data_IF_369987497954
#
_entry.id   IF_369987497954
#
_cell.length_a   1.000
_cell.length_b   1.000
_cell.length_c   1.000
_cell.angle_alpha   90.00
_cell.angle_beta   90.00
_cell.angle_gamma   90.00
#
_symmetry.space_group_name_H-M   'P 1'
#
loop_
_entity.id
_entity.type
_entity.pdbx_description
1 polymer ?
#
# COMPACT_ATOMS: atom_id res chain seq x y z
N UNK A 1 25.70 67.19 -12.01
CA UNK A 1 26.19 65.98 -12.98
C UNK A 1 26.84 64.85 -13.20
N UNK A 2 25.53 64.08 -13.40
CA UNK A 2 25.83 62.96 -13.11
C UNK A 2 26.25 62.04 -14.65
N UNK A 3 27.10 61.08 -14.66
CA UNK A 3 27.64 60.27 -15.47
C UNK A 3 27.51 58.69 -15.21
N UNK A 4 26.55 58.06 -15.85
CA UNK A 4 26.55 56.56 -15.09
C UNK A 4 26.85 55.53 -16.27
N UNK A 5 27.68 54.48 -16.07
CA UNK A 5 28.18 53.98 -16.66
C UNK A 5 29.09 52.81 -15.68
N UNK A 6 28.97 51.89 -14.86
CA UNK A 6 29.65 50.28 -14.65
C UNK A 6 28.68 49.44 -13.61
N UNK A 7 28.01 49.22 -13.75
CA UNK A 7 27.40 47.97 -12.84
C UNK A 7 28.03 46.84 -14.03
N UNK A 8 28.76 45.85 -13.50
CA UNK A 8 28.86 44.64 -14.25
C UNK A 8 27.77 43.58 -13.43
N UNK A 9 26.54 43.98 -13.34
CA UNK A 9 25.25 42.49 -13.53
C UNK A 9 25.90 41.53 -13.11
N UNK A 10 24.75 41.14 -11.75
CA UNK A 10 24.44 39.71 -11.14
C UNK A 10 24.75 38.69 -11.94
N UNK A 11 25.33 37.69 -10.95
CA UNK A 11 25.00 36.11 -11.25
C UNK A 11 24.55 35.68 -11.10
N UNK A 12 23.35 35.51 -10.57
CA UNK A 12 22.71 34.65 -9.75
C UNK A 12 21.74 33.92 -10.36
N UNK A 13 21.31 33.04 -11.51
CA UNK A 13 20.30 32.78 -11.80
C UNK A 13 21.02 31.69 -12.57
N UNK A 14 21.57 31.22 -12.69
CA UNK A 14 21.78 30.09 -12.97
C UNK A 14 22.11 28.95 -12.55
N UNK A 15 22.06 28.29 -10.97
CA UNK A 15 22.15 27.15 -10.38
C UNK A 15 20.52 27.01 -10.29
N UNK A 16 19.87 27.96 -9.82
CA UNK A 16 18.27 26.95 -9.87
C UNK A 16 17.57 26.23 -10.87
N UNK A 17 18.16 26.06 -12.11
CA UNK A 17 17.26 25.77 -13.18
C UNK A 17 18.18 23.71 -13.20
N UNK A 18 19.17 23.78 -12.70
CA UNK A 18 19.83 22.29 -12.63
C UNK A 18 18.90 21.40 -11.22
N UNK A 19 18.76 22.13 -10.62
CA UNK A 19 17.61 20.77 -9.37
C UNK A 19 16.63 20.83 -10.04
N UNK A 20 15.95 21.50 -10.74
CA UNK A 20 14.49 21.15 -11.37
C UNK A 20 14.51 20.37 -12.41
N UNK A 21 15.29 19.85 -13.65
CA UNK A 21 15.81 19.10 -14.61
C UNK A 21 15.86 18.08 -14.25
N UNK A 22 16.37 17.65 -12.59
CA UNK A 22 16.67 16.46 -11.94
C UNK A 22 15.02 16.00 -11.23
N UNK A 23 14.48 16.70 -10.58
CA UNK A 23 13.35 16.41 -10.17
C UNK A 23 12.68 16.16 -11.13
N UNK A 24 12.27 16.98 -12.52
CA UNK A 24 11.74 16.55 -13.74
C UNK A 24 12.18 14.84 -14.07
N UNK A 25 13.28 15.11 -14.37
CA UNK A 25 13.55 13.46 -14.83
C UNK A 25 13.39 12.48 -13.98
N UNK A 26 13.44 12.25 -12.75
CA UNK A 26 13.08 11.45 -11.27
C UNK A 26 11.25 11.35 -11.74
N UNK A 27 10.63 12.14 -11.43
CA UNK A 27 9.25 12.31 -11.91
C UNK A 27 8.91 11.40 -13.28
N UNK A 28 9.78 11.66 -14.00
CA UNK A 28 9.35 10.75 -15.48
C UNK A 28 9.91 9.43 -15.09
N UNK A 29 10.49 8.66 -14.85
CA UNK A 29 10.75 7.32 -14.30
C UNK A 29 9.93 6.46 -13.69
N UNK A 30 9.59 7.19 -12.57
CA UNK A 30 8.42 6.32 -11.29
C UNK A 30 7.03 6.79 -11.66
N UNK A 31 6.62 7.63 -13.06
CA UNK A 31 5.43 6.92 -13.86
C UNK A 31 5.53 6.54 -14.37
N UNK A 32 5.43 5.04 -15.00
CA UNK A 32 5.37 3.94 -15.06
C UNK A 32 3.49 4.40 -15.71
N UNK A 33 3.24 4.74 -16.99
CA UNK A 33 1.93 4.70 -17.37
C UNK A 33 1.57 2.99 -17.61
N UNK A 34 0.25 2.97 -16.22
CA UNK A 34 -0.05 1.66 -16.65
C UNK A 34 -0.24 1.56 -18.14
N UNK A 35 -0.24 -0.19 -18.34
CA UNK A 35 -0.19 -0.84 -19.68
C UNK A 35 -1.79 -1.34 -19.58
N UNK A 36 -2.36 -0.74 -19.99
CA UNK A 36 -4.00 -0.91 -19.91
C UNK A 36 -4.03 -1.96 -21.23
N UNK A 37 -3.82 -3.24 -20.77
CA UNK A 37 -3.65 -4.41 -21.85
C UNK A 37 -3.47 -5.13 -20.51
N UNK A 38 -4.38 -6.07 -19.96
CA UNK A 38 -4.94 -6.96 -20.88
C UNK A 38 -6.65 -7.57 -19.82
N UNK A 39 -7.66 -6.97 -20.24
CA UNK A 39 -9.20 -7.75 -20.01
C UNK A 39 -9.84 -7.40 -20.84
N UNK A 40 -9.74 -8.12 -21.52
CA UNK A 40 -10.62 -8.44 -23.04
C UNK A 40 -10.39 -9.84 -23.44
N UNK A 41 -10.79 -11.09 -22.60
CA UNK A 41 -11.45 -12.29 -23.10
C UNK A 41 -12.14 -12.73 -21.52
N UNK A 42 -13.53 -12.88 -21.55
CA UNK A 42 -14.39 -13.54 -22.83
C UNK A 42 -15.90 -13.60 -22.03
N UNK A 43 -16.54 -12.44 -23.08
CA UNK A 43 -18.14 -12.87 -23.10
C UNK A 43 -18.57 -13.27 -24.34
N UNK A 44 -18.05 -14.40 -24.07
CA UNK A 44 -18.99 -15.22 -25.10
C UNK A 44 -19.29 -16.45 -24.16
N UNK A 45 -20.66 -17.17 -23.71
CA UNK A 45 -21.29 -17.17 -25.03
C UNK A 45 -22.36 -17.79 -24.22
N UNK A 46 -23.56 -16.86 -23.96
CA UNK A 46 -25.11 -17.01 -23.49
C UNK A 46 -25.98 -17.03 -24.14
N UNK A 47 -26.10 -16.43 -25.53
CA UNK A 47 -26.72 -16.68 -26.42
C UNK A 47 -27.56 -17.08 -27.40
N UNK A 48 -26.86 -18.63 -27.27
CA UNK A 48 -26.93 -19.91 -28.01
C UNK A 48 -27.73 -21.24 -27.48
N UNK A 49 -28.45 -20.76 -26.34
CA UNK A 49 -29.44 -21.79 -25.99
C UNK A 49 -31.26 -21.73 -25.92
N UNK A 50 -31.74 -20.31 -26.50
CA UNK A 50 -32.84 -19.92 -26.69
C UNK A 50 -33.33 -20.08 -27.71
N UNK A 51 -33.57 -21.62 -28.71
CA UNK A 51 -34.45 -21.79 -29.64
C UNK A 51 -33.73 -23.33 -30.39
N UNK A 52 -34.60 -24.37 -29.89
CA UNK A 52 -35.47 -25.43 -30.11
C UNK A 52 -36.72 -25.54 -29.51
N UNK A 53 -37.75 -25.40 -29.61
CA UNK A 53 -38.83 -25.79 -29.14
C UNK A 53 -39.34 -26.18 -30.75
N UNK A 54 -39.59 -27.63 -30.45
CA UNK A 54 -41.00 -27.91 -31.24
C UNK A 54 -42.17 -28.14 -30.53
N UNK A 55 -43.19 -28.14 -31.72
CA UNK A 55 -44.50 -27.71 -31.37
C UNK A 55 -45.42 -29.15 -30.87
N UNK A 56 -46.57 -29.22 -30.52
CA UNK A 56 -47.33 -30.24 -30.33
C UNK A 56 -47.37 -31.54 -30.32
N UNK A 57 -47.47 -32.30 -28.78
CA UNK A 57 -48.63 -33.62 -29.25
C UNK A 57 -50.09 -33.28 -27.42
N UNK A 58 -50.64 -32.92 -28.22
CA UNK A 58 -51.71 -33.00 -26.58
C UNK A 58 -52.33 -34.37 -26.56
N UNK A 59 -51.43 -35.64 -25.47
CA UNK A 59 -51.90 -36.60 -24.90
C UNK A 59 -52.45 -36.31 -23.58
N UNK A 60 -53.89 -36.81 -23.36
CA UNK A 60 -54.10 -36.81 -21.98
C UNK A 60 -53.67 -37.43 -21.10
N UNK A 61 -53.41 -36.88 -19.78
CA UNK A 61 -52.59 -37.15 -18.68
C UNK A 61 -52.83 -38.75 -18.34
N UNK A 62 -51.58 -39.69 -18.62
CA UNK A 62 -51.40 -40.64 -17.39
C UNK A 62 -51.38 -40.30 -15.95
N UNK A 63 -52.32 -40.63 -14.83
CA UNK A 63 -52.83 -40.61 -13.93
C UNK A 63 -51.20 -40.99 -12.68
N UNK A 64 -51.40 -39.70 -12.29
CA UNK A 64 -49.90 -39.42 -11.59
C UNK A 64 -49.54 -40.30 -10.49
N UNK A 65 -48.28 -40.95 -10.76
CA UNK A 65 -48.21 -42.31 -9.67
C UNK A 65 -47.57 -41.03 -8.96
N UNK A 66 -47.80 -41.48 -7.55
CA UNK A 66 -47.27 -40.95 -5.69
C UNK A 66 -46.25 -40.68 -6.18
N UNK A 67 -45.83 -39.46 -5.83
CA UNK A 67 -44.62 -38.55 -5.78
C UNK A 67 -44.13 -39.33 -5.11
N UNK A 68 -42.49 -40.23 -5.65
CA UNK A 68 -41.70 -40.40 -5.11
C UNK A 68 -41.37 -39.52 -3.80
N UNK A 69 -40.91 -40.40 -2.46
CA UNK A 69 -40.46 -39.04 -1.39
C UNK A 69 -39.33 -38.48 -1.49
N UNK A 70 -39.54 -37.11 -1.42
CA UNK A 70 -38.21 -36.30 -1.46
C UNK A 70 -36.97 -37.00 -1.09
N UNK A 71 -36.18 -36.76 -1.85
CA UNK A 71 -34.66 -37.49 -1.36
C UNK A 71 -34.29 -36.33 -0.23
N UNK A 72 -34.63 -36.65 0.79
CA UNK A 72 -33.44 -36.31 1.91
C UNK A 72 -32.29 -35.62 1.60
N UNK A 73 -32.46 -34.58 2.05
CA UNK A 73 -31.33 -33.62 1.82
C UNK A 73 -29.79 -34.70 2.38
N UNK A 74 -28.62 -34.77 1.79
CA UNK A 74 -27.67 -35.73 2.33
C UNK A 74 -27.76 -34.76 3.64
N UNK A 75 -27.92 -35.41 5.03
CA UNK A 75 -26.45 -34.82 6.09
C UNK A 75 -25.38 -34.18 5.79
N UNK A 76 -25.72 -32.78 5.62
CA UNK A 76 -23.66 -32.74 5.57
C UNK A 76 -22.77 -33.69 6.42
N UNK A 77 -22.28 -34.01 6.08
CA UNK A 77 -20.89 -34.39 6.39
C UNK A 77 -20.32 -33.98 7.77
N UNK A 78 -20.77 -35.24 8.70
CA UNK A 78 -20.13 -34.99 10.33
C UNK A 78 -18.79 -34.30 10.23
N UNK A 79 -17.98 -33.93 9.74
CA UNK A 79 -17.01 -33.19 9.94
C UNK A 79 -17.29 -31.55 9.59
N UNK A 80 -18.07 -31.46 8.84
CA UNK A 80 -18.81 -29.54 8.51
C UNK A 80 -18.94 -29.67 9.79
N UNK A 81 -19.71 -30.44 10.54
CA UNK A 81 -21.01 -29.65 11.77
C UNK A 81 -20.00 -29.64 12.92
N UNK A 82 -18.88 -30.36 13.32
CA UNK A 82 -17.90 -30.10 14.29
C UNK A 82 -17.44 -28.13 13.73
N UNK A 83 -16.90 -27.82 12.56
CA UNK A 83 -16.62 -26.50 12.69
C UNK A 83 -17.28 -26.10 12.69
N UNK A 84 -18.84 -26.02 12.41
CA UNK A 84 -20.05 -25.22 13.00
C UNK A 84 -20.35 -25.03 14.66
N UNK A 85 -20.06 -25.83 15.17
CA UNK A 85 -20.07 -25.79 16.35
C UNK A 85 -18.97 -25.36 17.07
N UNK A 86 -17.58 -24.95 16.95
CA UNK A 86 -16.88 -23.88 16.96
C UNK A 86 -16.70 -23.09 16.77
N UNK A 87 -17.50 -22.92 15.64
CA UNK A 87 -17.51 -21.16 14.96
C UNK A 87 -18.81 -20.78 16.33
N UNK A 88 -19.59 -21.13 16.65
CA UNK A 88 -20.16 -20.46 18.16
C UNK A 88 -19.80 -20.79 19.41
N UNK A 89 -18.48 -21.03 19.37
CA UNK A 89 -17.59 -20.77 20.99
C UNK A 89 -16.61 -19.20 20.36
N UNK A 90 -17.00 -18.79 18.91
CA UNK A 90 -16.53 -17.15 19.23
C UNK A 90 -17.05 -16.38 20.01
N UNK A 91 -16.05 -15.78 21.04
CA UNK A 91 -16.69 -14.51 21.92
C UNK A 91 -16.77 -13.26 21.18
N UNK A 92 -17.59 -12.46 21.20
CA UNK A 92 -17.62 -11.07 20.87
C UNK A 92 -16.89 -10.10 21.45
N UNK A 93 -15.78 -9.68 20.75
CA UNK A 93 -15.14 -8.38 21.09
C UNK A 93 -15.69 -7.41 20.37
N UNK A 94 -14.78 -6.03 21.17
CA UNK A 94 -14.68 -4.88 20.39
C UNK A 94 -13.35 -4.43 19.93
N UNK A 95 -13.08 -3.88 19.26
CA UNK A 95 -11.71 -3.20 18.61
C UNK A 95 -11.83 -1.61 17.94
N UNK A 96 -10.28 -1.11 18.94
CA UNK A 96 -9.91 -0.38 18.27
C UNK A 96 -8.83 -0.19 17.70
N UNK A 97 -8.21 0.73 16.87
CA UNK A 97 -6.77 0.80 16.17
C UNK A 97 -6.84 2.22 15.61
N UNK A 98 -5.39 3.17 15.31
CA UNK A 98 -5.22 4.09 14.60
C UNK A 98 -5.11 4.02 13.37
N UNK A 99 -5.77 5.06 12.54
CA UNK A 99 -5.76 5.58 11.33
C UNK A 99 -5.31 6.46 10.77
N UNK A 100 -3.95 6.52 10.18
CA UNK A 100 -2.95 7.92 9.93
C UNK A 100 -3.27 8.02 8.43
N UNK A 101 -4.25 9.14 8.36
CA UNK A 101 -4.86 10.34 6.91
C UNK A 101 -3.60 10.59 6.40
N UNK A 102 -2.08 10.66 7.08
CA UNK A 102 -1.14 11.37 6.24
C UNK A 102 0.07 10.60 6.91
N UNK A 103 1.02 10.62 5.94
CA UNK A 103 2.38 10.00 6.12
C UNK A 103 3.38 10.56 5.66
N UNK A 104 4.79 10.69 5.61
CA UNK A 104 5.68 11.35 5.18
C UNK A 104 6.65 10.00 4.57
N UNK A 105 6.81 10.30 3.20
CA UNK A 105 8.15 9.10 2.42
C UNK A 105 9.12 8.79 3.52
N UNK A 106 9.30 7.71 3.47
CA UNK A 106 10.69 7.27 4.44
C UNK A 106 10.61 7.44 6.00
N UNK A 107 9.72 8.06 6.44
CA UNK A 107 9.39 8.14 8.17
C UNK A 107 8.97 7.15 8.72
N UNK A 108 8.72 6.77 9.64
CA UNK A 108 8.28 5.28 10.56
C UNK A 108 7.22 6.01 10.87
N UNK A 109 5.79 5.74 10.62
CA UNK A 109 4.77 5.65 12.05
C UNK A 109 4.40 4.51 12.73
N UNK A 110 3.84 4.81 13.60
CA UNK A 110 3.23 3.33 14.72
C UNK A 110 2.02 3.28 14.35
N UNK A 111 1.23 2.06 14.14
CA UNK A 111 0.28 1.42 14.04
C UNK A 111 -0.21 0.27 15.28
N UNK A 112 -0.90 0.50 16.04
CA UNK A 112 -1.77 0.20 17.14
C UNK A 112 -2.66 -0.26 17.15
N UNK A 113 -3.30 -1.53 17.06
CA UNK A 113 -4.90 -2.10 17.32
C UNK A 113 -4.74 -2.79 19.05
N UNK A 114 -6.26 -2.09 19.63
CA UNK A 114 -6.18 -3.33 21.16
C UNK A 114 -7.93 -3.89 20.96
N UNK A 115 -7.86 -5.13 21.35
CA UNK A 115 -8.89 -5.94 21.03
C UNK A 115 -9.47 -6.17 22.45
N UNK A 116 -10.54 -5.67 23.01
CA UNK A 116 -11.03 -6.20 24.13
C UNK A 116 -12.68 -7.31 24.65
N UNK A 117 -12.76 -8.18 25.01
CA UNK A 117 -14.07 -8.65 25.25
C UNK A 117 -15.00 -7.88 26.41
N UNK A 118 -14.55 -7.22 26.89
CA UNK A 118 -15.13 -6.31 28.29
C UNK A 118 -14.85 -4.90 28.02
N UNK A 119 -14.13 -4.26 27.59
CA UNK A 119 -14.10 -2.94 27.36
C UNK A 119 -15.25 -2.55 26.21
N UNK A 120 -15.78 -1.30 26.30
CA UNK A 120 -16.66 -0.94 25.47
C UNK A 120 -15.78 -0.34 24.20
N UNK A 121 -16.10 0.00 23.44
CA UNK A 121 -15.29 0.94 22.28
C UNK A 121 -15.27 2.00 22.76
N UNK A 122 -15.92 3.34 22.90
CA UNK A 122 -15.66 3.99 23.75
C UNK A 122 -14.23 4.47 24.81
N UNK A 123 -14.54 3.49 25.25
CA UNK A 123 -13.55 2.72 26.40
C UNK A 123 -11.95 2.87 25.89
N UNK A 124 -11.83 1.69 24.73
CA UNK A 124 -11.29 1.38 23.49
C UNK A 124 -9.90 2.73 23.52
N UNK A 125 -11.20 3.46 22.50
CA UNK A 125 -10.72 4.26 21.62
C UNK A 125 -10.37 5.64 22.25
N UNK A 126 -9.90 5.73 23.56
CA UNK A 126 -9.33 6.53 24.32
C UNK A 126 -8.17 5.98 24.62
N UNK A 127 -7.97 4.48 24.94
CA UNK A 127 -6.77 3.99 25.11
C UNK A 127 -5.73 3.81 23.83
N UNK A 128 -6.17 3.97 22.49
CA UNK A 128 -5.09 4.05 21.65
C UNK A 128 -4.45 5.15 21.46
N UNK A 129 -3.02 5.01 21.27
CA UNK A 129 -1.61 5.60 21.45
C UNK A 129 -1.20 5.54 19.72
N UNK A 130 -1.09 6.57 18.92
CA UNK A 130 -0.67 6.58 17.78
C UNK A 130 -1.39 8.12 17.07
N UNK A 131 -0.49 8.58 15.47
CA UNK A 131 -0.56 9.22 14.58
C UNK A 131 -2.12 8.81 14.05
N UNK A 132 -3.28 9.67 14.02
CA UNK A 132 -4.07 9.83 13.05
C UNK A 132 -5.65 9.68 14.07
N UNK A 133 -6.45 9.60 13.29
CA UNK A 133 -7.76 9.36 13.44
C UNK A 133 -7.93 7.69 14.26
N UNK A 134 -9.12 7.35 15.41
CA UNK A 134 -9.00 6.27 15.72
C UNK A 134 -10.45 5.46 15.61
N UNK A 135 -10.17 4.14 14.79
CA UNK A 135 -11.29 3.57 13.99
C UNK A 135 -11.70 2.30 15.28
N UNK A 136 -12.97 2.12 15.52
CA UNK A 136 -13.74 1.20 16.62
C UNK A 136 -14.14 -0.03 15.29
N UNK A 137 -14.40 -1.09 15.97
CA UNK A 137 -15.13 -1.89 15.43
C UNK A 137 -15.48 -3.40 16.74
N UNK A 138 -15.99 -4.06 15.56
CA UNK A 138 -16.66 -5.42 16.59
C UNK A 138 -16.38 -6.73 15.62
N UNK A 139 -15.53 -7.35 16.36
CA UNK A 139 -15.26 -8.58 15.99
C UNK A 139 -15.34 -10.23 16.70
N UNK A 140 -15.25 -11.36 16.25
CA UNK A 140 -14.86 -12.43 16.75
C UNK A 140 -14.23 -12.96 17.00
N UNK A 141 -13.67 -13.04 18.36
CA UNK A 141 -12.48 -13.47 18.75
C UNK A 141 -12.30 -15.40 18.92
N UNK A 142 -11.49 -15.97 18.96
CA UNK A 142 -11.42 -17.26 20.18
C UNK A 142 -10.34 -16.98 21.14
N UNK A 143 -9.47 -18.07 21.61
CA UNK A 143 -8.46 -18.29 22.61
C UNK A 143 -7.29 -17.77 21.90
N UNK A 144 -6.86 -17.67 20.84
CA UNK A 144 -5.75 -17.30 20.07
C UNK A 144 -6.34 -16.40 18.77
N UNK A 145 -5.69 -15.06 18.42
CA UNK A 145 -5.51 -14.84 17.48
C UNK A 145 -4.67 -14.21 16.73
N UNK A 146 -4.31 -14.29 15.06
CA UNK A 146 -3.68 -13.76 14.25
C UNK A 146 -3.63 -12.62 13.91
N UNK A 147 -2.90 -11.84 13.89
CA UNK A 147 -2.73 -10.48 13.45
C UNK A 147 -2.25 -9.98 12.35
N UNK A 148 -2.15 -9.65 11.08
CA UNK A 148 -1.52 -8.77 9.97
C UNK A 148 -1.83 -7.89 10.05
N UNK A 149 -0.71 -7.08 9.44
CA UNK A 149 -1.31 -5.67 8.85
C UNK A 149 -0.21 -5.51 7.57
N UNK A 150 -0.45 -5.33 6.31
CA UNK A 150 0.22 -5.51 4.89
C UNK A 150 -0.35 -4.11 3.82
N UNK A 151 0.74 -4.24 3.05
CA UNK A 151 0.81 -3.03 2.31
C UNK A 151 1.84 -2.77 1.09
N UNK A 152 1.76 -2.90 -0.20
CA UNK A 152 2.86 -3.20 -1.06
C UNK A 152 3.50 -1.83 -0.91
N UNK A 153 3.19 -0.90 -0.81
CA UNK A 153 3.94 0.92 -0.91
C UNK A 153 4.63 1.03 0.56
N UNK A 154 4.68 -0.09 1.51
CA UNK A 154 5.08 0.14 2.92
C UNK A 154 6.01 -0.94 3.55
N UNK A 155 6.83 -0.52 4.05
CA UNK A 155 7.98 -1.37 4.67
C UNK A 155 6.99 -1.51 6.30
N UNK A 156 6.84 -3.06 6.86
CA UNK A 156 5.98 -3.09 8.00
C UNK A 156 6.77 -4.37 8.81
N UNK A 157 6.90 -3.93 9.90
CA UNK A 157 7.51 -4.50 11.30
C UNK A 157 6.92 -4.68 12.30
N UNK A 158 6.44 -5.96 13.00
CA UNK A 158 6.42 -7.15 12.39
C UNK A 158 5.99 -7.13 10.99
N UNK A 159 6.54 -8.11 10.25
CA UNK A 159 6.06 -8.43 9.06
C UNK A 159 5.39 -9.90 8.73
N UNK A 160 4.08 -10.01 8.26
CA UNK A 160 3.51 -11.92 8.20
C UNK A 160 2.42 -11.16 9.56
N UNK A 161 1.70 -12.75 9.92
CA UNK A 161 1.19 -12.66 11.28
C UNK A 161 1.91 -12.90 12.22
N UNK A 162 1.13 -11.86 13.57
CA UNK A 162 1.76 -11.74 14.63
C UNK A 162 0.38 -12.77 15.14
N UNK A 163 0.83 -13.70 16.26
CA UNK A 163 0.06 -14.74 16.67
C UNK A 163 -0.30 -14.08 18.68
N UNK A 164 -1.31 -13.88 18.57
CA UNK A 164 -1.27 -13.93 20.57
C UNK A 164 -2.39 -14.66 21.20
N UNK A 165 -2.43 -15.06 22.83
CA UNK A 165 -3.05 -15.32 23.01
C UNK A 165 -4.37 -14.20 23.27
N UNK A 166 -5.55 -14.46 23.78
CA UNK A 166 -6.66 -13.91 23.95
C UNK A 166 -7.05 -13.66 25.53
N UNK A 167 -7.17 -12.90 26.70
CA UNK A 167 -7.12 -12.53 27.67
C UNK A 167 -9.51 -12.21 27.20
N UNK A 168 -9.60 -12.72 28.32
CA UNK A 168 -11.06 -12.46 28.49
C UNK A 168 -11.08 -11.19 29.47
N UNK A 169 -10.07 -10.83 30.71
CA UNK A 169 -10.22 -9.64 31.60
C UNK A 169 -9.33 -8.48 30.69
N UNK A 170 -7.70 -8.85 30.30
CA UNK A 170 -7.29 -7.94 29.79
C UNK A 170 -6.83 -7.40 28.29
N UNK A 171 -6.56 -6.04 28.25
CA UNK A 171 -6.84 -5.58 26.37
C UNK A 171 -5.50 -6.16 26.05
N UNK A 172 -5.68 -6.80 24.71
CA UNK A 172 -4.62 -7.48 24.39
C UNK A 172 -4.16 -6.39 23.10
N UNK A 173 -3.07 -6.29 22.82
CA UNK A 173 -2.73 -5.62 22.34
C UNK A 173 -1.56 -5.59 20.75
N UNK A 174 -1.46 -5.02 19.98
CA UNK A 174 -0.76 -5.07 18.49
C UNK A 174 -0.07 -4.33 18.04
N UNK A 175 1.02 -4.17 17.92
CA UNK A 175 1.83 -3.05 17.22
C UNK A 175 2.56 -3.00 15.98
N UNK A 176 2.61 -2.44 15.12
CA UNK A 176 3.70 -2.37 13.98
C UNK A 176 3.93 -0.71 13.76
N UNK A 177 5.50 -0.84 13.13
CA UNK A 177 5.85 0.18 13.18
C UNK A 177 5.94 0.15 11.21
N UNK A 178 5.55 0.81 10.37
CA UNK A 178 4.95 1.32 8.74
C UNK A 178 6.38 2.17 8.59
N UNK A 179 6.49 2.37 7.62
CA UNK A 179 7.22 2.84 6.75
C UNK A 179 6.86 3.21 5.21
N UNK A 180 6.86 3.82 5.20
CA UNK A 180 5.98 4.08 3.26
C UNK A 180 7.20 4.52 2.81
N UNK A 181 7.45 3.68 1.26
CA UNK A 181 7.95 3.56 0.64
C UNK A 181 7.71 4.38 -0.93
N UNK A 182 6.45 4.89 -0.98
CA UNK A 182 6.03 5.38 -2.26
C UNK A 182 5.02 6.70 -1.60
N UNK A 183 5.28 8.03 -2.97
CA UNK A 183 3.77 8.98 -2.74
C UNK A 183 2.93 8.50 -2.62
N UNK A 184 1.91 9.65 -2.40
CA UNK A 184 0.61 9.79 -3.18
C UNK A 184 -0.30 8.58 -2.38
N UNK A 185 -1.54 8.44 -2.80
CA UNK A 185 -2.64 7.61 -2.14
C UNK A 185 -2.11 6.05 -1.93
N UNK A 186 -1.88 5.69 -0.79
CA UNK A 186 -1.38 4.09 -0.10
C UNK A 186 -2.20 3.67 0.24
N UNK A 187 -2.67 2.14 0.38
CA UNK A 187 -3.53 1.28 0.86
C UNK A 187 -2.95 0.17 2.06
N UNK A 188 -3.38 0.26 3.27
CA UNK A 188 -3.14 -0.49 4.13
C UNK A 188 -4.02 -1.23 4.81
N UNK A 189 -3.81 -2.99 4.64
CA UNK A 189 -4.48 -3.78 5.48
C UNK A 189 -4.10 -4.55 6.38
N UNK A 190 -5.66 -4.16 7.18
CA UNK A 190 -5.33 -4.78 8.79
C UNK A 190 -6.30 -5.49 8.96
N UNK A 191 -5.81 -6.97 9.20
CA UNK A 191 -6.82 -8.19 9.47
C UNK A 191 -6.46 -8.98 10.37
N UNK A 192 -7.63 -9.71 11.33
CA UNK A 192 -7.74 -10.19 12.32
C UNK A 192 -7.99 -11.80 11.97
N UNK A 193 -7.48 -13.07 12.31
CA UNK A 193 -8.28 -13.94 12.54
C UNK A 193 -7.91 -14.74 13.40
N UNK A 194 -9.20 -15.24 13.76
CA UNK A 194 -9.52 -16.54 14.81
C UNK A 194 -8.92 -17.40 14.05
N UNK A 195 -8.27 -18.20 15.28
CA UNK A 195 -7.06 -19.15 15.08
C UNK A 195 -8.23 -20.80 15.85
N UNK A 196 -8.62 -21.36 15.26
CA UNK A 196 -9.39 -22.57 15.53
C UNK A 196 -8.67 -23.97 15.79
N UNK A 197 -8.49 -24.64 16.56
CA UNK A 197 -8.57 -26.12 16.84
C UNK A 197 -9.06 -26.68 16.84
N UNK A 198 -9.15 -27.77 15.57
CA UNK A 198 -10.42 -29.05 15.53
C UNK A 198 -9.82 -30.03 15.98
N UNK A 199 -10.32 -30.78 16.76
CA UNK A 199 -9.85 -32.61 17.32
C UNK A 199 -8.23 -32.24 17.91
N UNK A 200 -7.52 -31.41 17.73
CA UNK A 200 -6.29 -31.63 18.19
C UNK A 200 -5.52 -31.30 17.32
N UNK A 201 -5.99 -31.18 16.36
CA UNK A 201 -4.95 -31.12 14.78
C UNK A 201 -4.07 -29.72 15.01
N UNK A 202 -2.59 -30.41 14.51
CA UNK A 202 -1.80 -29.50 14.81
C UNK A 202 -1.89 -28.26 13.81
N UNK A 203 -2.30 -27.96 12.71
CA UNK A 203 -2.70 -26.79 12.10
C UNK A 203 -4.04 -26.53 12.69
N UNK A 204 -4.11 -25.24 13.18
CA UNK A 204 -5.61 -24.34 13.40
C UNK A 204 -6.03 -23.65 12.25
N UNK A 205 -7.22 -23.95 11.89
CA UNK A 205 -7.56 -23.30 10.61
C UNK A 205 -8.04 -21.69 10.92
N UNK A 206 -7.94 -20.79 9.82
CA UNK A 206 -7.55 -19.50 10.66
C UNK A 206 -9.76 -19.08 9.69
N UNK A 207 -9.96 -17.93 10.46
CA UNK A 207 -11.20 -17.42 10.02
C UNK A 207 -10.98 -16.32 10.01
N UNK A 208 -10.93 -15.80 8.82
CA UNK A 208 -11.17 -13.87 8.74
C UNK A 208 -12.48 -13.35 9.79
N UNK A 209 -12.24 -12.67 11.04
CA UNK A 209 -13.31 -12.16 11.67
C UNK A 209 -13.02 -10.73 11.12
N UNK A 210 -12.12 -9.87 11.36
CA UNK A 210 -12.27 -8.25 10.20
C UNK A 210 -10.93 -8.34 9.50
N UNK A 211 -11.73 -7.39 8.51
CA UNK A 211 -10.57 -7.06 8.12
C UNK A 211 -11.07 -5.13 8.39
N UNK A 212 -10.41 -4.53 7.33
CA UNK A 212 -10.22 -3.40 7.67
C UNK A 212 -8.75 -2.40 6.37
N UNK A 213 -9.51 -1.61 5.51
CA UNK A 213 -8.77 -0.72 4.56
C UNK A 213 -8.41 0.69 5.15
N UNK A 214 -7.08 0.76 5.80
CA UNK A 214 -6.78 2.08 5.78
C UNK A 214 -6.16 2.77 4.57
N UNK A 215 -6.88 3.91 4.07
CA UNK A 215 -6.29 4.87 3.09
C UNK A 215 -4.85 6.20 3.82
N UNK A 216 -4.09 6.13 3.25
CA UNK A 216 -3.01 7.05 3.96
C UNK A 216 -2.52 7.65 2.70
N UNK A 217 -2.42 8.88 2.69
CA UNK A 217 -1.60 9.56 1.96
C UNK A 217 -0.28 10.28 2.44
N UNK A 218 0.87 9.77 1.40
CA UNK A 218 1.55 9.54 1.63
C UNK A 218 2.37 10.98 0.81
N UNK A 219 2.64 11.91 1.01
CA UNK A 219 3.40 13.26 0.87
C UNK A 219 4.92 12.91 0.74
N UNK A 220 4.70 13.53 -1.01
CA UNK A 220 6.17 14.05 -1.67
C UNK A 220 6.89 14.85 -0.89
N UNK A 221 8.28 14.30 -0.99
CA UNK A 221 9.56 15.30 -0.62
C UNK A 221 9.46 16.40 -0.57
N UNK A 222 9.38 17.68 -0.44
CA UNK A 222 9.41 19.19 -0.72
C UNK A 222 10.93 19.70 -0.87
N UNK A 223 11.59 19.29 0.20
CA UNK A 223 13.28 20.33 0.36
C UNK A 223 13.98 19.31 -0.75
N UNK A 224 15.03 19.29 -1.08
CA UNK A 224 16.09 18.51 -1.80
C UNK A 224 17.18 17.76 -0.32
N UNK A 225 16.85 18.19 1.09
CA UNK A 225 17.50 17.91 1.87
C UNK A 225 16.63 16.56 2.38
N UNK A 226 15.35 16.37 2.19
CA UNK A 226 14.36 15.28 2.58
C UNK A 226 15.16 14.39 0.91
N UNK A 227 15.00 14.83 0.09
CA UNK A 227 15.27 14.44 -1.01
C UNK A 227 16.74 13.22 -0.67
N UNK A 228 17.70 13.94 -0.19
CA UNK A 228 19.14 13.47 0.07
C UNK A 228 19.52 12.34 0.70
N UNK A 229 18.41 12.84 2.06
CA UNK A 229 17.89 11.96 2.91
C UNK A 229 17.45 10.70 2.47
N UNK A 230 16.27 10.62 1.66
CA UNK A 230 15.43 9.78 0.98
C UNK A 230 16.83 8.83 0.30
N UNK A 231 17.33 9.53 -0.60
CA UNK A 231 18.84 8.39 -1.66
C UNK A 231 19.28 8.27 -0.57
N UNK A 232 20.01 8.89 0.45
CA UNK A 232 20.98 8.05 1.20
C UNK A 232 20.84 6.69 2.19
N UNK A 233 19.47 6.64 2.61
CA UNK A 233 18.98 5.69 3.38
C UNK A 233 18.70 4.65 2.59
N UNK A 234 18.19 4.81 1.37
CA UNK A 234 18.13 3.78 0.02
C UNK A 234 18.86 3.73 -1.14
N UNK A 235 19.74 4.21 -0.53
CA UNK A 235 21.05 4.56 -2.04
C UNK A 235 22.19 3.67 -2.01
N UNK A 236 22.24 2.21 -1.21
CA UNK A 236 22.90 1.24 -1.88
C UNK A 236 22.64 0.93 -3.28
N UNK A 237 21.88 0.82 -3.99
CA UNK A 237 21.07 0.48 -5.01
C UNK A 237 21.25 1.76 -6.29
N UNK A 238 20.93 2.63 -5.81
CA UNK A 238 20.59 3.78 -7.08
C UNK A 238 21.90 4.94 -7.26
N UNK A 239 23.17 4.37 -6.50
CA UNK A 239 24.29 5.48 -6.65
C UNK A 239 24.80 5.33 -8.03
N UNK A 240 24.96 4.12 -8.71
CA UNK A 240 25.89 3.53 -9.77
C UNK A 240 25.36 4.30 -11.36
N UNK A 241 23.37 3.96 -10.81
CA UNK A 241 22.98 5.05 -12.56
C UNK A 241 23.50 6.74 -12.72
N UNK A 242 23.53 7.38 -11.55
CA UNK A 242 23.86 8.36 -11.50
C UNK A 242 25.57 8.54 -11.72
N UNK A 243 26.23 8.27 -10.97
CA UNK A 243 27.56 7.76 -11.21
C UNK A 243 28.07 7.86 -13.03
N UNK A 244 27.13 6.79 -13.91
CA UNK A 244 27.32 7.01 -15.13
C UNK A 244 26.82 8.53 -16.01
N UNK A 245 25.66 8.85 -15.46
CA UNK A 245 25.45 9.99 -15.97
C UNK A 245 26.06 11.14 -16.02
N UNK A 246 26.19 11.23 -14.47
CA UNK A 246 26.85 12.63 -14.11
C UNK A 246 28.67 13.23 -14.27
N UNK A 247 29.03 11.84 -14.44
CA UNK A 247 30.18 11.39 -14.36
C UNK A 247 30.97 12.28 -16.21
N UNK A 248 30.27 11.88 -17.17
CA UNK A 248 29.94 12.49 -18.55
C UNK A 248 29.49 14.00 -18.59
N UNK A 249 28.63 14.29 -18.07
CA UNK A 249 27.90 15.45 -18.00
C UNK A 249 28.96 16.68 -17.02
N UNK A 250 29.61 16.21 -16.19
CA UNK A 250 30.72 16.90 -15.28
C UNK A 250 31.65 17.22 -16.29
N UNK A 251 32.56 15.87 -16.91
CA UNK A 251 33.54 16.68 -17.97
C UNK A 251 33.42 17.70 -19.01
N UNK A 252 31.77 17.27 -19.35
CA UNK A 252 31.45 17.82 -20.36
C UNK A 252 31.47 19.34 -20.16
N UNK A 253 31.05 20.37 -19.34
CA UNK A 253 30.46 21.06 -18.64
C UNK A 253 32.01 21.86 -18.19
N UNK A 254 33.01 21.15 -17.57
CA UNK A 254 34.03 21.67 -17.74
C UNK A 254 35.09 22.30 -18.49
N UNK A 255 35.36 20.97 -20.05
CA UNK A 255 35.34 21.35 -21.05
C UNK A 255 34.98 22.52 -21.88
N UNK A 256 33.73 22.76 -21.49
CA UNK A 256 32.99 24.33 -21.97
C UNK A 256 33.13 25.74 -21.18
N UNK A 257 33.18 25.42 -19.97
CA UNK A 257 33.77 26.39 -18.86
C UNK A 257 35.49 27.06 -19.15
N UNK A 258 36.00 25.76 -19.56
CA UNK A 258 37.85 25.95 -20.60
C UNK A 258 37.95 26.84 -21.40
N UNK A 259 36.79 26.06 -22.57
CA UNK A 259 36.72 26.52 -23.63
C UNK A 259 36.40 28.28 -23.75
N UNK A 260 35.33 28.62 -22.89
CA UNK A 260 35.00 30.02 -22.59
C UNK A 260 36.11 30.83 -21.90
N UNK A 261 37.02 30.14 -21.51
CA UNK A 261 38.12 31.08 -20.46
C UNK A 261 39.11 31.33 -21.32
N UNK A 262 38.75 31.61 -22.78
CA UNK A 262 40.14 32.01 -24.00
C UNK A 262 40.36 33.68 -23.54
N UNK A 263 41.33 34.01 -22.99
CA UNK A 263 41.99 35.30 -22.84
C UNK A 263 41.83 35.89 -24.32
N UNK A 264 41.55 37.48 -24.21
CA UNK A 264 41.12 38.10 -25.22
C UNK A 264 42.51 38.34 -26.05
N UNK A 265 42.28 38.43 -27.57
CA UNK A 265 43.43 38.77 -28.18
C UNK A 265 44.19 39.91 -28.11
N UNK A 266 45.45 39.66 -28.20
CA UNK A 266 46.51 40.85 -27.83
C UNK A 266 45.90 41.86 -29.37
N UNK A 267 46.01 43.34 -28.66
CA UNK A 267 46.27 44.02 -30.13
C UNK A 267 47.34 43.80 -31.20
N UNK A 268 47.19 44.28 -32.28
CA UNK A 268 48.26 44.37 -33.31
C UNK A 268 49.36 45.30 -32.97
N UNK A 269 50.63 44.26 -33.12
CA UNK A 269 51.41 45.61 -32.87
C UNK A 269 51.39 47.25 -33.84
N UNK A 270 51.82 47.94 -32.89
CA UNK A 270 51.62 49.29 -33.86
C UNK A 270 53.04 49.23 -34.74
N UNK A 271 52.39 49.59 -35.79
CA UNK A 271 53.95 50.27 -36.67
C UNK A 271 53.90 51.65 -36.46
N UNK A 272 55.28 51.31 -36.41
CA UNK A 272 56.09 52.65 -36.07
C UNK A 272 56.69 52.83 -37.35
N UNK A 273 56.13 53.59 -38.46
CA UNK A 273 57.35 54.25 -39.46
C UNK A 273 58.62 55.72 -39.02
#
# INVERSE_FOLDING_TARGET
>A
MADPSRTPRRIHVALLGLGAVAVLLAALFFFRPMSLLQQTEAVADFSSLQSKAPHLDLSPPPESPVPPATPAEPAPPADLRKVDDVLKTLAPANIAFNTPDRARLGQALVITAKISTRLPTNELQVLIEGPGSVAVGTLQVSSRMSATLSGGAFDVTPAGPQEQWMSDDQVTTWTWTVTPKVAGPQMLILSFDALISIDGQQAPRTLNTFARQVLVEVGWPRTATEWLEFIKTKGGDISWIWASLLVPLGGAIWALIKWLRKPPSAPPPADYS
#
